data_IF_339512416398
#
_entry.id   IF_339512416398
#
_cell.length_a   1.000
_cell.length_b   1.000
_cell.length_c   1.000
_cell.angle_alpha   90.00
_cell.angle_beta   90.00
_cell.angle_gamma   90.00
#
_symmetry.space_group_name_H-M   'P 1'
#
loop_
_entity.id
_entity.type
_entity.pdbx_description
1 polymer ?
#
# COMPACT_ATOMS: atom_id res chain seq x y z
N UNK A 1 13.59 -54.47 -6.14
CA UNK A 1 12.65 -55.73 -6.27
C UNK A 1 12.88 -55.14 -8.29
N UNK A 2 12.51 -55.91 -8.88
CA UNK A 2 12.99 -55.77 -10.53
C UNK A 2 11.56 -54.89 -11.72
N UNK A 3 12.12 -53.91 -12.23
CA UNK A 3 12.42 -53.86 -13.38
C UNK A 3 12.22 -54.45 -14.78
N UNK A 4 12.11 -53.74 -16.02
CA UNK A 4 11.98 -54.49 -17.40
C UNK A 4 10.20 -53.23 -17.62
N UNK A 5 9.97 -52.80 -18.61
CA UNK A 5 10.40 -52.77 -20.34
C UNK A 5 9.71 -53.68 -20.71
N UNK A 6 9.15 -53.78 -22.14
CA UNK A 6 8.78 -54.17 -23.42
C UNK A 6 7.78 -53.31 -24.18
N UNK A 7 8.20 -52.84 -25.34
CA UNK A 7 7.06 -52.61 -26.46
C UNK A 7 6.43 -53.87 -27.50
N UNK A 8 6.20 -53.46 -28.63
CA UNK A 8 6.14 -54.29 -29.55
C UNK A 8 4.26 -55.38 -29.65
N UNK A 9 4.25 -55.39 -30.90
CA UNK A 9 3.88 -54.61 -32.34
C UNK A 9 2.90 -55.13 -33.32
N UNK A 10 2.38 -54.94 -34.04
CA UNK A 10 1.53 -55.04 -35.71
C UNK A 10 0.36 -55.57 -35.37
N UNK A 11 -0.91 -54.84 -36.21
CA UNK A 11 -1.21 -55.06 -37.47
C UNK A 11 -2.39 -56.07 -37.69
N UNK A 12 -3.31 -55.66 -38.36
CA UNK A 12 -4.31 -56.80 -39.66
C UNK A 12 -4.92 -55.85 -39.77
N UNK A 13 -5.65 -55.05 -40.96
CA UNK A 13 -6.00 -56.33 -42.68
C UNK A 13 -6.84 -57.18 -42.11
N UNK A 14 -7.75 -57.81 -42.99
CA UNK A 14 -8.56 -57.35 -44.00
C UNK A 14 -10.22 -57.57 -44.30
N UNK A 15 -10.94 -56.92 -45.25
CA UNK A 15 -10.80 -56.92 -46.19
C UNK A 15 -12.53 -56.05 -46.84
N UNK A 16 -12.64 -55.98 -48.00
CA UNK A 16 -13.73 -55.34 -48.72
C UNK A 16 -14.90 -56.43 -48.56
N UNK A 17 -16.47 -56.81 -48.56
CA UNK A 17 -16.60 -56.30 -49.11
C UNK A 17 -17.84 -56.71 -50.18
N UNK A 18 -19.01 -56.12 -50.46
CA UNK A 18 -20.23 -56.53 -51.53
C UNK A 18 -21.35 -56.86 -51.64
N UNK A 19 -22.16 -55.86 -52.69
CA UNK A 19 -23.69 -55.24 -52.72
C UNK A 19 -24.39 -56.56 -52.95
N UNK A 20 -25.72 -55.98 -52.26
CA UNK A 20 -27.05 -56.50 -52.63
C UNK A 20 -27.87 -55.78 -52.53
N UNK A 21 -28.68 -55.76 -54.04
CA UNK A 21 -29.38 -54.86 -54.72
C UNK A 21 -30.98 -54.72 -54.76
N UNK A 22 -31.47 -53.65 -54.61
CA UNK A 22 -32.92 -53.91 -54.67
C UNK A 22 -34.13 -53.90 -53.66
N UNK A 23 -34.99 -53.07 -53.33
CA UNK A 23 -35.65 -52.15 -54.59
C UNK A 23 -36.37 -50.67 -54.05
N UNK A 24 -36.57 -50.01 -55.40
CA UNK A 24 -37.19 -48.63 -54.90
C UNK A 24 -38.73 -48.48 -54.48
N UNK A 25 -39.79 -47.38 -54.36
CA UNK A 25 -40.33 -46.71 -54.95
C UNK A 25 -40.29 -44.93 -54.05
N UNK A 26 -39.80 -44.01 -54.85
CA UNK A 26 -41.52 -43.26 -54.91
C UNK A 26 -40.82 -41.86 -53.84
N UNK A 27 -40.65 -40.96 -54.58
CA UNK A 27 -40.18 -39.37 -53.70
C UNK A 27 -42.16 -38.78 -53.31
N UNK A 28 -41.68 -37.96 -52.14
CA UNK A 28 -42.97 -36.72 -51.62
C UNK A 28 -42.22 -36.04 -50.80
N UNK A 29 -42.40 -34.66 -50.82
CA UNK A 29 -41.78 -33.31 -50.71
C UNK A 29 -41.74 -32.89 -48.98
N UNK A 30 -40.64 -31.96 -49.35
CA UNK A 30 -40.02 -31.16 -47.95
C UNK A 30 -41.11 -30.41 -46.69
N UNK A 31 -40.68 -31.02 -45.63
CA UNK A 31 -41.20 -30.37 -44.66
C UNK A 31 -40.06 -29.60 -43.77
N UNK A 32 -40.30 -27.91 -43.90
CA UNK A 32 -38.97 -27.05 -43.15
C UNK A 32 -38.41 -27.82 -41.87
N UNK A 33 -37.17 -27.06 -41.85
CA UNK A 33 -36.74 -27.58 -40.27
C UNK A 33 -37.19 -26.53 -39.67
N UNK A 34 -37.40 -27.05 -38.46
CA UNK A 34 -37.81 -26.17 -37.12
C UNK A 34 -36.96 -25.24 -36.69
N UNK A 35 -37.32 -23.89 -36.74
CA UNK A 35 -36.30 -22.94 -35.87
C UNK A 35 -35.39 -22.85 -34.74
N UNK A 36 -34.33 -22.96 -34.74
CA UNK A 36 -33.56 -22.83 -32.91
C UNK A 36 -34.12 -21.94 -32.31
N UNK A 37 -34.36 -22.53 -31.41
CA UNK A 37 -34.93 -21.99 -29.86
C UNK A 37 -34.06 -20.47 -29.62
N UNK A 38 -34.26 -19.41 -30.02
CA UNK A 38 -33.69 -18.08 -29.53
C UNK A 38 -33.49 -17.94 -27.99
N UNK A 39 -32.73 -18.37 -27.57
CA UNK A 39 -32.35 -17.78 -26.03
C UNK A 39 -33.09 -16.60 -25.67
N UNK A 40 -33.90 -17.11 -24.66
CA UNK A 40 -34.95 -16.28 -23.56
C UNK A 40 -33.85 -15.84 -23.28
N UNK A 41 -33.94 -14.02 -22.72
CA UNK A 41 -32.79 -13.79 -21.83
C UNK A 41 -33.66 -13.98 -20.30
N UNK A 42 -32.83 -14.56 -19.90
CA UNK A 42 -32.70 -15.41 -18.32
C UNK A 42 -32.74 -14.10 -17.59
N UNK A 43 -33.87 -13.87 -17.45
CA UNK A 43 -34.15 -12.72 -16.17
C UNK A 43 -33.32 -13.23 -14.90
N UNK A 44 -33.23 -11.99 -14.49
CA UNK A 44 -32.10 -12.01 -13.38
C UNK A 44 -33.28 -11.87 -12.28
N UNK A 45 -33.10 -13.15 -11.39
CA UNK A 45 -33.86 -12.96 -10.11
C UNK A 45 -34.63 -11.74 -10.05
N UNK A 46 -35.81 -11.55 -9.74
CA UNK A 46 -36.25 -10.15 -9.17
C UNK A 46 -35.41 -10.22 -7.60
N UNK A 47 -35.06 -9.36 -7.15
CA UNK A 47 -34.47 -9.04 -6.00
C UNK A 47 -32.64 -8.96 -5.87
N UNK A 48 -31.76 -9.92 -6.87
CA UNK A 48 -30.67 -9.61 -7.08
C UNK A 48 -30.52 -8.14 -7.53
N UNK A 49 -30.99 -7.22 -8.45
CA UNK A 49 -30.77 -6.11 -8.50
C UNK A 49 -31.22 -4.84 -7.19
N UNK A 50 -32.09 -5.12 -6.66
CA UNK A 50 -32.08 -4.34 -5.44
C UNK A 50 -30.95 -5.27 -4.70
N UNK A 51 -30.85 -5.98 -3.98
CA UNK A 51 -29.48 -6.46 -3.26
C UNK A 51 -27.81 -5.70 -3.62
N UNK A 52 -28.27 -6.27 -5.36
CA UNK A 52 -26.75 -5.37 -5.35
C UNK A 52 -26.84 -3.68 -5.42
N UNK A 53 -27.93 -3.20 -5.42
CA UNK A 53 -27.78 -1.64 -5.67
C UNK A 53 -27.47 -1.23 -4.08
N UNK A 54 -28.11 -2.13 -2.36
CA UNK A 54 -28.12 -1.87 -1.27
C UNK A 54 -26.52 -1.85 -1.26
N UNK A 55 -25.94 -3.31 -1.58
CA UNK A 55 -24.27 -3.15 -1.21
C UNK A 55 -24.05 -2.16 -1.44
N UNK A 56 -23.55 -1.78 -2.96
CA UNK A 56 -23.51 -0.47 -3.41
C UNK A 56 -23.58 1.11 -3.05
N UNK A 57 -24.51 0.98 -2.43
CA UNK A 57 -25.20 2.20 -1.82
C UNK A 57 -24.67 2.26 -0.20
N UNK A 58 -24.62 1.38 0.61
CA UNK A 58 -23.44 0.97 1.64
C UNK A 58 -22.14 1.28 1.80
N UNK A 59 -21.67 0.72 0.53
CA UNK A 59 -20.32 1.07 0.27
C UNK A 59 -20.21 2.28 0.15
N UNK A 60 -20.98 3.04 -0.73
CA UNK A 60 -20.75 4.38 -0.46
C UNK A 60 -20.98 5.19 0.69
N UNK A 61 -21.58 5.22 1.34
CA UNK A 61 -21.73 5.66 2.73
C UNK A 61 -21.08 5.19 3.94
N UNK A 62 -20.00 3.97 3.43
CA UNK A 62 -18.98 3.82 4.08
C UNK A 62 -18.06 4.70 4.19
N UNK A 63 -17.67 5.38 5.21
CA UNK A 63 -16.76 6.55 5.80
C UNK A 63 -15.63 5.94 5.65
N UNK A 64 -14.32 6.24 5.35
CA UNK A 64 -12.78 6.09 5.51
C UNK A 64 -12.79 6.09 6.89
N UNK A 65 -12.25 4.94 7.68
CA UNK A 65 -11.09 5.34 8.71
C UNK A 65 -10.23 6.15 8.86
N UNK A 66 -10.38 7.31 10.07
CA UNK A 66 -8.87 7.81 10.07
C UNK A 66 -7.70 6.87 9.79
N UNK A 67 -7.02 7.48 9.09
CA UNK A 67 -5.47 7.12 9.01
C UNK A 67 -5.16 6.68 10.02
N UNK A 68 -4.26 5.24 10.61
CA UNK A 68 -3.33 5.27 11.74
C UNK A 68 -2.39 5.66 11.18
N UNK A 69 -1.54 6.60 12.22
CA UNK A 69 -1.05 7.07 12.14
C UNK A 69 0.29 6.34 13.58
N UNK A 70 1.68 6.52 12.73
CA UNK A 70 2.89 6.58 13.73
C UNK A 70 3.69 7.72 13.74
N UNK A 71 4.03 8.30 14.78
CA UNK A 71 5.32 9.14 15.32
C UNK A 71 6.85 8.83 13.85
N UNK A 72 7.01 9.72 13.27
CA UNK A 72 8.17 8.97 12.37
C UNK A 72 9.46 8.96 13.20
N UNK A 73 10.21 8.26 13.35
CA UNK A 73 11.18 8.05 13.89
C UNK A 73 12.73 8.86 13.14
N UNK A 74 12.44 9.12 12.09
CA UNK A 74 13.06 10.33 11.44
C UNK A 74 12.97 11.70 12.43
N UNK A 75 12.09 11.96 12.97
CA UNK A 75 12.50 13.26 14.07
C UNK A 75 13.15 12.54 15.24
N UNK A 76 13.48 11.40 15.52
CA UNK A 76 14.64 11.17 16.47
C UNK A 76 15.84 10.68 15.95
N UNK A 77 16.20 10.89 14.55
CA UNK A 77 17.70 10.87 14.31
C UNK A 77 18.54 11.79 14.77
N UNK A 78 19.59 11.24 14.97
CA UNK A 78 20.87 12.18 15.36
C UNK A 78 20.88 13.40 14.81
N UNK A 79 21.63 14.63 15.66
CA UNK A 79 22.40 15.85 14.62
C UNK A 79 23.26 15.67 14.03
N UNK A 80 24.27 14.41 13.99
CA UNK A 80 24.80 14.01 13.22
C UNK A 80 24.33 13.39 11.65
N UNK A 81 23.63 13.22 11.63
CA UNK A 81 22.35 12.50 10.22
C UNK A 81 22.03 13.84 9.78
N UNK A 82 21.36 14.51 10.43
CA UNK A 82 20.70 16.08 9.97
C UNK A 82 22.44 16.91 9.39
N UNK A 83 23.41 16.96 10.17
CA UNK A 83 24.83 17.89 9.47
C UNK A 83 24.91 17.35 8.40
N UNK A 84 25.00 15.59 8.21
CA UNK A 84 25.13 14.84 6.95
C UNK A 84 24.11 15.18 6.01
N UNK A 85 22.53 14.98 6.28
CA UNK A 85 21.88 15.34 4.83
C UNK A 85 21.60 16.68 4.49
N UNK A 86 21.86 17.77 5.24
CA UNK A 86 22.06 19.17 4.72
C UNK A 86 23.58 19.54 3.47
N UNK A 87 24.89 18.68 4.26
CA UNK A 87 25.66 18.85 3.77
C UNK A 87 25.60 18.18 2.04
N UNK A 88 24.76 17.43 1.66
CA UNK A 88 24.45 15.88 0.73
C UNK A 88 23.10 16.83 0.16
N UNK A 89 22.52 17.91 0.17
CA UNK A 89 21.74 18.53 -0.27
C UNK A 89 20.38 17.43 -0.43
N UNK A 90 20.36 16.47 0.40
CA UNK A 90 18.98 15.77 0.14
C UNK A 90 18.56 15.56 1.70
N UNK A 91 16.73 15.62 1.84
CA UNK A 91 16.04 16.23 2.69
C UNK A 91 16.67 14.41 3.61
N UNK A 92 16.59 14.92 4.76
CA UNK A 92 16.35 13.47 6.11
C UNK A 92 15.12 12.34 5.64
N UNK A 93 15.51 10.98 5.17
CA UNK A 93 13.99 10.13 5.16
C UNK A 93 13.58 10.26 3.89
N UNK A 94 14.34 10.81 3.01
CA UNK A 94 13.31 10.18 1.68
C UNK A 94 13.75 8.28 0.87
N UNK A 95 12.53 8.29 0.36
CA UNK A 95 12.34 6.66 0.02
C UNK A 95 12.45 6.59 -1.27
N UNK A 96 13.10 7.84 -2.25
CA UNK A 96 13.14 7.61 -3.14
C UNK A 96 14.57 8.27 -4.49
N UNK A 97 15.68 7.56 -3.80
CA UNK A 97 16.90 8.41 -4.24
C UNK A 97 18.06 7.95 -3.01
N UNK A 98 18.61 9.40 -2.63
CA UNK A 98 19.72 9.06 -1.80
C UNK A 98 18.85 9.72 -0.27
N UNK A 99 19.37 9.06 0.92
CA UNK A 99 18.77 9.32 2.06
C UNK A 99 19.95 8.74 2.90
N UNK A 100 19.74 9.52 4.37
CA UNK A 100 20.86 9.42 5.51
C UNK A 100 19.94 8.90 6.48
N UNK A 101 20.25 8.04 7.26
CA UNK A 101 19.61 6.96 8.41
C UNK A 101 20.90 7.19 9.42
N UNK A 102 19.83 6.76 10.94
CA UNK A 102 20.98 5.80 11.65
C UNK A 102 21.31 4.97 11.35
N UNK A 103 22.60 4.37 12.07
CA UNK A 103 22.94 2.91 11.66
C UNK A 103 22.95 2.71 13.12
N UNK A 104 22.23 1.53 13.13
CA UNK A 104 22.05 0.48 14.12
C UNK A 104 22.66 -0.44 14.71
N UNK A 105 23.35 -0.91 15.83
CA UNK A 105 23.74 -2.24 15.96
C UNK A 105 22.81 -3.25 16.34
N UNK A 106 23.32 -4.69 15.92
CA UNK A 106 22.41 -5.85 15.77
C UNK A 106 23.23 -6.31 16.66
N UNK A 107 22.36 -7.42 17.32
CA UNK A 107 22.89 -8.23 18.27
C UNK A 107 24.29 -9.45 18.02
N UNK A 108 24.31 -9.54 16.47
CA UNK A 108 25.39 -9.86 15.53
C UNK A 108 26.58 -8.95 15.64
N UNK A 109 26.72 -7.86 15.83
CA UNK A 109 28.07 -7.16 15.28
C UNK A 109 27.93 -6.30 14.09
N UNK A 110 26.80 -6.55 13.51
CA UNK A 110 26.36 -5.69 12.31
C UNK A 110 25.70 -4.52 12.85
N UNK A 111 25.98 -2.89 11.42
CA UNK A 111 25.36 -2.39 11.81
C UNK A 111 24.15 -2.29 10.30
N UNK A 112 23.03 -1.59 10.33
CA UNK A 112 22.40 -1.64 9.23
C UNK A 112 21.39 -0.43 9.53
N UNK A 113 20.76 0.37 8.35
CA UNK A 113 19.96 0.90 8.20
C UNK A 113 18.61 0.87 9.19
N UNK A 114 18.14 2.03 10.01
CA UNK A 114 17.36 1.48 11.19
C UNK A 114 15.67 1.06 10.52
N UNK A 115 15.29 -0.37 10.27
CA UNK A 115 14.25 -0.61 9.73
C UNK A 115 13.60 -0.93 11.17
N UNK A 116 13.89 -1.04 12.06
CA UNK A 116 13.81 -2.18 13.08
C UNK A 116 13.01 -0.97 14.29
N UNK A 117 11.43 -0.95 14.94
CA UNK A 117 10.69 -0.40 15.19
C UNK A 117 9.90 -0.95 16.51
N UNK A 118 10.14 -0.78 18.12
CA UNK A 118 9.42 -0.93 19.49
C UNK A 118 8.57 -0.03 19.93
N UNK A 119 7.62 -0.76 20.21
CA UNK A 119 6.23 0.44 20.76
C UNK A 119 7.05 0.58 21.96
N UNK A 120 6.88 1.69 22.37
CA UNK A 120 6.87 2.42 24.03
C UNK A 120 6.32 2.84 24.64
N UNK A 121 5.93 2.74 26.32
CA UNK A 121 5.32 3.14 26.94
C UNK A 121 5.25 4.07 27.63
N UNK A 122 5.03 4.90 27.87
CA UNK A 122 5.22 6.73 28.35
C UNK A 122 5.27 7.99 27.19
N UNK A 123 4.45 8.82 28.17
CA UNK A 123 4.91 9.87 27.44
C UNK A 123 5.46 10.76 26.58
N UNK A 124 5.45 11.39 25.67
CA UNK A 124 6.67 11.80 24.73
C UNK A 124 5.85 13.55 24.28
N UNK A 125 7.45 14.58 24.15
CA UNK A 125 6.42 15.81 23.75
C UNK A 125 8.09 16.30 22.85
N UNK A 126 7.49 16.44 21.85
CA UNK A 126 8.70 16.98 20.72
C UNK A 126 8.07 18.35 19.50
N UNK A 127 8.93 19.28 20.17
CA UNK A 127 8.86 20.48 19.26
C UNK A 127 10.15 21.05 18.57
N UNK A 128 9.49 20.91 17.46
CA UNK A 128 11.06 21.72 16.00
C UNK A 128 10.59 22.12 15.10
N UNK A 129 10.86 23.74 14.79
CA UNK A 129 10.23 24.38 13.80
C UNK A 129 8.69 24.51 13.93
N UNK A 130 7.95 24.17 12.64
CA UNK A 130 6.51 23.97 13.09
C UNK A 130 6.15 22.66 13.45
N UNK A 131 6.78 21.30 13.74
CA UNK A 131 6.08 20.32 14.21
C UNK A 131 6.08 20.34 15.72
N UNK A 132 4.67 20.27 15.70
CA UNK A 132 4.69 19.92 17.38
C UNK A 132 3.46 18.38 17.92
N UNK A 133 4.49 17.72 18.71
CA UNK A 133 3.93 16.29 18.80
C UNK A 133 3.85 16.50 20.38
N UNK A 134 2.29 15.78 21.37
CA UNK A 134 2.22 15.70 22.07
C UNK A 134 1.69 14.46 22.60
N UNK A 135 2.18 13.34 22.64
CA UNK A 135 1.39 12.02 22.97
C UNK A 135 1.42 11.47 24.47
N UNK A 136 0.66 10.91 24.98
CA UNK A 136 0.48 10.18 26.27
C UNK A 136 0.96 8.76 26.12
N UNK A 137 1.32 8.07 26.99
CA UNK A 137 1.20 6.49 27.33
C UNK A 137 -0.12 6.05 26.48
N UNK A 138 -0.95 6.20 26.28
CA UNK A 138 -2.19 5.46 26.06
C UNK A 138 -2.27 6.06 24.66
N UNK A 139 -1.83 6.77 23.59
CA UNK A 139 -1.62 6.84 22.35
C UNK A 139 -2.80 7.97 22.05
N UNK A 140 -3.60 8.66 23.28
CA UNK A 140 -3.56 9.95 23.32
C UNK A 140 -3.11 10.76 22.85
N UNK A 141 -3.49 12.24 22.62
CA UNK A 141 -2.50 13.42 22.18
C UNK A 141 -2.95 14.32 20.93
N UNK A 142 -1.48 14.88 20.43
CA UNK A 142 -2.08 16.25 19.21
C UNK A 142 -0.41 15.89 18.61
N UNK A 143 -0.78 16.29 17.60
CA UNK A 143 0.07 16.08 16.35
C UNK A 143 -0.24 17.47 15.47
N UNK A 144 0.85 18.22 15.54
CA UNK A 144 0.46 19.44 14.30
C UNK A 144 1.72 19.14 13.83
N UNK A 145 1.61 19.81 12.18
CA UNK A 145 2.86 19.79 11.22
C UNK A 145 2.54 20.75 10.22
N UNK A 146 3.29 20.87 9.05
CA UNK A 146 2.79 22.35 7.87
C UNK A 146 1.33 21.48 7.06
N UNK A 147 0.41 21.51 7.84
CA UNK A 147 -0.99 21.06 6.90
C UNK A 147 -1.37 20.21 7.47
N UNK A 148 -0.76 19.57 8.33
CA UNK A 148 -1.11 18.28 9.03
C UNK A 148 -1.97 18.74 11.03
N UNK A 149 -3.02 18.16 11.38
CA UNK A 149 -3.20 18.35 12.34
C UNK A 149 -4.36 16.98 12.33
N UNK A 150 -3.61 16.55 13.59
CA UNK A 150 -4.34 15.44 14.42
C UNK A 150 -4.21 15.55 15.87
N UNK A 151 -6.06 14.99 15.77
CA UNK A 151 -5.95 15.34 17.63
C UNK A 151 -6.37 13.47 17.96
N UNK A 152 -6.36 12.97 18.74
CA UNK A 152 -6.59 11.61 19.45
C UNK A 152 -6.84 12.19 21.02
N UNK A 153 -8.34 11.64 21.47
CA UNK A 153 -8.99 11.70 22.52
C UNK A 153 -9.33 10.68 23.91
N UNK A 154 -9.18 10.87 24.50
CA UNK A 154 -9.64 8.91 25.30
C UNK A 154 -10.77 8.90 24.98
N UNK A 155 -11.26 7.73 24.57
CA UNK A 155 -12.67 7.20 24.26
C UNK A 155 -12.60 7.15 22.62
N UNK A 156 -11.40 7.10 22.10
CA UNK A 156 -11.68 7.12 20.97
C UNK A 156 -12.42 7.80 19.82
N UNK A 157 -12.31 9.75 20.76
CA UNK A 157 -12.89 10.26 20.18
C UNK A 157 -11.44 11.12 18.69
N UNK A 158 -11.51 12.07 18.37
CA UNK A 158 -10.42 12.96 17.86
C UNK A 158 -10.70 13.45 16.47
N UNK A 159 -9.83 14.06 15.72
CA UNK A 159 -9.88 15.30 14.83
C UNK A 159 -8.89 15.00 13.96
N UNK A 160 -8.95 14.92 12.15
CA UNK A 160 -7.79 14.62 11.21
C UNK A 160 -8.41 16.05 10.50
N UNK A 161 -7.48 16.54 10.22
CA UNK A 161 -7.19 17.12 8.64
C UNK A 161 -5.90 17.68 8.25
N UNK A 162 -5.96 17.15 7.18
CA UNK A 162 -4.69 17.36 5.85
C UNK A 162 -4.61 18.47 5.21
N UNK A 163 -5.82 19.38 5.10
CA UNK A 163 -5.81 20.19 4.75
C UNK A 163 -7.00 20.03 3.25
N UNK A 164 -7.00 18.52 2.71
CA UNK A 164 -7.86 18.29 1.72
C UNK A 164 -8.79 17.46 2.59
N UNK A 165 -8.86 16.59 3.49
CA UNK A 165 -9.61 15.70 4.26
C UNK A 165 -9.53 16.27 5.35
N UNK A 166 -10.78 16.35 6.35
CA UNK A 166 -10.98 16.98 7.63
C UNK A 166 -11.70 15.99 7.69
N UNK A 167 -11.91 15.66 9.26
CA UNK A 167 -13.06 14.48 10.29
C UNK A 167 -13.11 14.78 11.35
N UNK A 168 -13.80 14.62 12.02
CA UNK A 168 -14.60 14.90 13.24
C UNK A 168 -15.09 13.91 13.57
N UNK A 169 -14.89 13.60 15.18
CA UNK A 169 -14.87 12.05 15.51
C UNK A 169 -15.78 12.15 17.19
N UNK A 170 -16.72 12.31 17.95
CA UNK A 170 -16.77 11.40 19.24
C UNK A 170 -17.01 10.35 19.27
N UNK A 171 -16.86 9.86 20.45
CA UNK A 171 -16.53 8.50 21.23
C UNK A 171 -17.60 7.59 21.16
N UNK A 172 -19.04 8.09 20.89
CA UNK A 172 -19.94 7.52 20.48
C UNK A 172 -20.31 7.32 18.75
N UNK A 173 -19.16 7.43 18.16
CA UNK A 173 -19.08 7.13 16.75
C UNK A 173 -20.03 8.15 16.17
N UNK A 174 -20.74 9.22 16.46
CA UNK A 174 -21.45 10.75 15.62
C UNK A 174 -19.73 11.76 15.48
N UNK A 175 -20.17 12.37 14.47
CA UNK A 175 -19.16 12.69 13.36
C UNK A 175 -19.74 13.48 12.54
N UNK A 176 -18.63 14.20 11.40
CA UNK A 176 -18.46 14.95 10.31
C UNK A 176 -17.27 14.28 9.43
N UNK A 177 -16.84 14.28 8.36
CA UNK A 177 -16.50 13.60 7.25
C UNK A 177 -16.34 14.48 6.03
N UNK A 178 -15.32 15.42 5.54
CA UNK A 178 -14.97 15.86 4.08
C UNK A 178 -14.02 15.77 3.77
N UNK A 179 -14.09 15.50 2.07
CA UNK A 179 -13.09 15.71 1.33
C UNK A 179 -13.42 16.20 -0.15
N UNK A 180 -12.91 17.33 -0.38
CA UNK A 180 -13.21 18.10 -2.16
C UNK A 180 -14.99 18.20 -1.47
N UNK A 181 -15.25 17.78 -3.02
CA UNK A 181 -17.15 17.75 -2.76
C UNK A 181 -17.94 16.85 -1.91
N UNK A 182 -17.20 15.90 -1.37
CA UNK A 182 -17.88 14.55 -0.06
C UNK A 182 -18.07 15.30 0.78
N UNK A 183 -19.52 15.15 1.57
CA UNK A 183 -19.66 15.18 2.79
C UNK A 183 -20.23 14.75 3.77
N UNK A 184 -19.79 14.39 4.84
CA UNK A 184 -20.67 13.40 5.82
C UNK A 184 -20.89 14.07 7.51
N UNK A 185 -22.50 13.39 7.95
CA UNK A 185 -22.17 14.19 8.71
C UNK A 185 -23.24 13.25 9.41
N UNK A 186 -23.19 12.33 10.89
CA UNK A 186 -23.72 11.30 11.42
C UNK A 186 -23.53 12.03 13.31
N UNK A 187 -25.07 11.27 13.39
CA UNK A 187 -25.08 12.12 14.89
C UNK A 187 -25.35 10.29 15.54
N UNK A 188 -25.24 10.16 17.09
CA UNK A 188 -25.19 8.63 17.72
C UNK A 188 -26.72 8.00 17.02
N UNK A 189 -27.52 8.79 17.04
CA UNK A 189 -28.92 7.77 17.05
C UNK A 189 -28.90 7.59 14.98
N UNK A 190 -27.89 7.37 13.88
CA UNK A 190 -27.76 7.18 13.13
C UNK A 190 -28.51 8.35 12.12
N UNK A 191 -29.00 9.34 12.38
CA UNK A 191 -29.53 10.66 11.58
C UNK A 191 -28.62 11.41 11.14
N UNK A 192 -28.53 12.03 10.01
CA UNK A 192 -27.14 13.11 9.39
C UNK A 192 -27.83 13.20 7.75
N UNK A 193 -26.46 13.16 7.05
CA UNK A 193 -26.61 13.47 5.51
C UNK A 193 -25.05 13.43 5.09
N UNK A 194 -25.14 12.80 3.64
CA UNK A 194 -24.20 12.30 3.04
C UNK A 194 -24.09 12.72 1.35
N UNK A 195 -23.25 13.32 0.87
CA UNK A 195 -23.66 14.19 -0.63
C UNK A 195 -21.97 13.63 -1.32
N UNK A 196 -21.90 13.33 -2.56
CA UNK A 196 -20.28 13.55 -3.06
C UNK A 196 -20.47 14.69 -4.31
N UNK A 197 -21.63 15.51 -4.75
CA UNK A 197 -22.33 16.06 -5.55
C UNK A 197 -23.07 15.70 -6.88
N UNK A 198 -22.86 14.27 -6.90
CA UNK A 198 -24.29 13.20 -7.38
C UNK A 198 -24.99 13.05 -7.16
N UNK A 199 -24.59 12.20 -5.99
CA UNK A 199 -25.53 11.52 -4.74
C UNK A 199 -25.80 12.47 -3.41
N UNK A 200 -27.32 12.38 -3.08
CA UNK A 200 -27.42 12.76 -2.00
C UNK A 200 -28.22 12.10 -1.24
N UNK A 201 -27.95 11.83 0.04
CA UNK A 201 -28.91 10.71 1.49
C UNK A 201 -28.83 11.73 2.40
N UNK A 202 -30.12 12.00 3.42
CA UNK A 202 -30.27 12.38 4.40
C UNK A 202 -31.49 11.49 5.16
N UNK A 203 -30.82 11.15 6.62
CA UNK A 203 -31.33 10.10 7.50
C UNK A 203 -32.24 11.29 8.78
N UNK A 204 -33.44 11.15 9.08
CA UNK A 204 -33.90 11.98 10.18
C UNK A 204 -34.31 10.64 11.03
N UNK A 205 -34.30 11.49 12.27
CA UNK A 205 -34.69 10.87 13.41
C UNK A 205 -35.71 10.01 13.56
N UNK A 206 -35.40 8.08 13.20
CA UNK A 206 -36.94 7.27 13.07
C UNK A 206 -36.57 6.62 11.81
N UNK A 207 -35.80 7.03 11.20
CA UNK A 207 -35.80 6.61 9.74
C UNK A 207 -36.34 6.91 8.94
N UNK A 208 -36.95 8.14 8.68
CA UNK A 208 -37.33 9.10 7.80
C UNK A 208 -36.49 9.51 7.30
N UNK A 209 -36.49 10.32 5.46
CA UNK A 209 -35.30 10.91 5.17
C UNK A 209 -35.41 10.81 3.37
N UNK A 210 -34.37 10.66 2.62
CA UNK A 210 -34.77 10.60 1.35
C UNK A 210 -33.31 10.35 0.19
N UNK A 211 -33.23 10.19 -0.48
CA UNK A 211 -31.93 10.10 -1.47
C UNK A 211 -32.27 11.05 -3.16
N UNK A 212 -31.64 10.70 -3.41
CA UNK A 212 -31.58 11.82 -4.86
C UNK A 212 -29.76 11.79 -5.45
N UNK A 213 -30.02 11.07 -6.62
CA UNK A 213 -29.02 10.87 -7.89
C UNK A 213 -29.77 11.95 -9.35
N UNK A 214 -28.87 11.63 -10.21
CA UNK A 214 -29.36 11.85 -11.42
C UNK A 214 -30.27 11.15 -11.69
N UNK A 215 -30.76 10.34 -11.69
CA UNK A 215 -31.60 9.22 -12.41
C UNK A 215 -33.21 9.45 -11.48
N UNK A 216 -32.76 9.25 -9.87
CA UNK A 216 -33.77 8.81 -8.87
C UNK A 216 -33.96 10.37 -7.58
N UNK A 217 -35.22 10.55 -7.24
CA UNK A 217 -35.23 11.23 -6.15
C UNK A 217 -36.57 10.70 -5.61
N UNK A 218 -36.33 10.50 -4.42
CA UNK A 218 -36.78 9.66 -3.18
C UNK A 218 -36.50 10.29 -1.82
N UNK A 219 -38.10 10.37 -1.29
CA UNK A 219 -38.41 10.68 0.31
C UNK A 219 -39.29 9.70 1.16
N UNK A 220 -38.89 9.57 1.66
CA UNK A 220 -39.74 7.70 2.81
C UNK A 220 -39.76 8.78 4.02
N UNK A 221 -40.85 8.97 4.52
CA UNK A 221 -41.50 9.57 5.66
C UNK A 221 -41.61 8.67 7.09
N UNK A 222 -41.40 8.62 8.18
CA UNK A 222 -41.88 7.90 9.50
C UNK A 222 -42.68 6.99 9.23
N UNK A 223 -43.99 7.51 8.98
CA UNK A 223 -44.64 5.99 8.55
C UNK A 223 -44.35 5.05 7.40
N UNK A 224 -43.31 5.08 6.83
CA UNK A 224 -42.74 4.61 5.35
C UNK A 224 -43.25 4.95 4.23
N UNK A 225 -44.13 5.91 4.12
CA UNK A 225 -44.71 6.98 2.88
C UNK A 225 -43.62 7.03 1.88
N UNK A 226 -43.47 6.19 0.97
CA UNK A 226 -42.63 6.44 -0.09
C UNK A 226 -43.35 8.06 -0.98
N UNK A 227 -42.29 8.82 -1.49
CA UNK A 227 -42.82 10.20 -2.26
C UNK A 227 -41.53 10.34 -3.28
N UNK A 228 -41.94 10.33 -4.21
CA UNK A 228 -41.24 10.46 -6.19
C UNK A 228 -41.19 9.47 -6.46
N UNK A 229 -40.33 9.07 -7.45
CA UNK A 229 -39.90 8.35 -8.76
C UNK A 229 -38.87 7.85 -8.99
N UNK A 230 -38.67 6.28 -9.27
CA UNK A 230 -37.53 5.24 -9.10
C UNK A 230 -38.16 3.85 -9.28
N UNK A 231 -36.72 3.35 -9.87
CA UNK A 231 -36.96 2.03 -9.79
C UNK A 231 -37.67 1.32 -8.26
N UNK A 232 -38.54 0.14 -8.35
CA UNK A 232 -39.36 -0.35 -7.07
C UNK A 232 -37.78 -1.07 -6.52
N UNK A 233 -37.12 -2.04 -7.01
CA UNK A 233 -35.79 -2.23 -6.39
C UNK A 233 -34.97 -1.51 -5.80
N UNK A 234 -34.73 -0.30 -5.97
CA UNK A 234 -34.14 0.61 -5.95
C UNK A 234 -34.60 1.39 -5.06
N UNK A 235 -35.97 1.73 -5.14
CA UNK A 235 -36.33 2.14 -4.11
C UNK A 235 -36.81 1.47 -2.28
N UNK A 236 -36.81 0.25 -2.69
CA UNK A 236 -36.82 -0.93 -1.29
C UNK A 236 -35.56 -0.70 -1.03
N UNK A 237 -34.11 -0.54 -1.69
CA UNK A 237 -33.03 -0.74 -1.32
C UNK A 237 -32.39 0.67 0.12
N UNK A 238 -32.89 1.29 -1.13
CA UNK A 238 -32.78 2.63 -0.20
C UNK A 238 -34.02 2.95 0.78
N UNK A 239 -34.91 2.70 1.15
CA UNK A 239 -35.88 2.53 2.36
C UNK A 239 -35.28 1.36 3.15
N UNK A 240 -34.74 0.31 3.04
CA UNK A 240 -33.42 -0.30 3.92
C UNK A 240 -32.39 0.40 4.80
N UNK A 241 -32.01 1.28 3.72
CA UNK A 241 -30.49 2.04 4.57
C UNK A 241 -30.74 3.11 5.17
N UNK A 242 -32.07 3.75 4.88
CA UNK A 242 -32.88 5.14 5.56
C UNK A 242 -33.35 4.53 7.18
N UNK A 243 -33.69 3.47 7.10
CA UNK A 243 -34.77 2.63 8.38
C UNK A 243 -32.47 1.55 9.49
N UNK A 244 -32.21 1.74 8.53
CA UNK A 244 -30.94 1.36 9.58
C UNK A 244 -30.04 2.52 10.06
N UNK A 245 -30.54 3.63 9.47
CA UNK A 245 -29.74 4.68 9.35
C UNK A 245 -28.11 5.37 9.15
N UNK A 246 -27.55 6.16 8.76
CA UNK A 246 -26.37 6.55 8.84
C UNK A 246 -25.20 5.15 9.58
N UNK A 247 -24.24 4.56 9.12
CA UNK A 247 -23.06 3.89 9.77
C UNK A 247 -22.25 5.25 10.77
N UNK A 248 -22.18 4.73 11.67
CA UNK A 248 -21.22 5.35 12.86
C UNK A 248 -19.96 5.61 12.26
N UNK A 249 -18.73 6.23 12.76
CA UNK A 249 -17.50 6.30 12.52
C UNK A 249 -16.92 5.24 14.02
N UNK A 250 -15.93 4.67 13.38
CA UNK A 250 -14.71 3.86 13.83
C UNK A 250 -14.19 4.75 15.38
N UNK A 251 -13.93 4.21 15.74
CA UNK A 251 -12.86 5.10 16.98
C UNK A 251 -11.93 5.54 15.85
N UNK A 252 -11.35 6.56 16.99
CA UNK A 252 -9.76 7.06 16.65
C UNK A 252 -8.44 5.99 16.80
N UNK A 253 -7.84 5.58 15.88
CA UNK A 253 -6.96 4.40 16.58
C UNK A 253 -5.77 5.54 17.55
N UNK A 254 -5.84 5.03 18.32
CA UNK A 254 -4.40 5.30 19.33
C UNK A 254 -3.16 6.04 18.82
N UNK A 255 -2.24 6.74 18.39
CA UNK A 255 -1.11 7.00 17.98
C UNK A 255 0.00 6.41 18.36
N UNK A 256 0.30 5.18 17.75
CA UNK A 256 1.67 4.22 18.20
C UNK A 256 3.33 5.34 18.25
N UNK A 257 3.28 5.41 19.72
CA UNK A 257 4.44 6.23 20.24
C UNK A 257 5.89 4.79 19.72
N UNK A 258 6.71 5.01 18.80
CA UNK A 258 7.73 4.12 18.40
C UNK A 258 8.80 4.41 18.25
N UNK A 259 9.83 4.12 19.06
CA UNK A 259 11.33 4.06 19.31
C UNK A 259 12.08 2.98 18.29
N UNK A 260 13.21 3.71 17.68
CA UNK A 260 13.94 2.97 16.93
C UNK A 260 14.65 1.44 17.54
N UNK A 261 14.56 0.50 17.56
CA UNK A 261 15.30 -0.81 18.12
C UNK A 261 16.87 -0.75 17.95
N UNK A 262 17.40 -0.56 19.75
CA UNK A 262 18.84 -0.77 19.62
C UNK A 262 19.62 0.32 19.48
N UNK A 263 20.83 0.04 19.74
CA UNK A 263 22.00 1.46 20.16
C UNK A 263 22.29 1.83 18.75
N UNK A 264 22.11 3.09 18.84
CA UNK A 264 23.27 4.04 17.40
C UNK A 264 24.38 4.05 17.46
N UNK A 265 24.87 3.71 16.40
CA UNK A 265 26.66 3.26 16.61
C UNK A 265 27.09 3.94 15.05
N UNK A 266 25.96 4.61 14.29
CA UNK A 266 27.40 5.54 12.70
C UNK A 266 25.82 6.30 12.13
N UNK A 267 25.58 6.36 11.52
CA UNK A 267 25.48 6.68 10.29
C UNK A 267 25.04 5.85 8.97
N UNK A 268 23.98 5.30 7.95
CA UNK A 268 23.91 5.16 7.02
C UNK A 268 23.30 6.24 6.17
N UNK A 269 24.41 6.02 4.70
CA UNK A 269 23.87 6.34 3.37
C UNK A 269 23.10 5.58 2.61
N UNK A 270 22.07 5.54 2.21
CA UNK A 270 21.19 4.65 1.02
C UNK A 270 21.06 5.19 -0.03
N UNK A 271 21.46 4.46 -1.07
CA UNK A 271 21.34 4.98 -2.39
C UNK A 271 20.62 4.47 -2.92
N UNK A 272 19.31 4.59 -3.86
CA UNK A 272 18.92 3.78 -4.74
C UNK A 272 19.31 3.29 -5.69
N UNK A 273 18.93 1.73 -6.44
CA UNK A 273 20.04 1.32 -7.31
C UNK A 273 19.46 1.70 -8.68
N UNK A 274 18.37 2.34 -8.69
CA UNK A 274 17.99 3.04 -10.40
C UNK A 274 18.60 3.94 -10.71
N UNK A 275 18.53 4.52 -9.29
CA UNK A 275 19.59 6.05 -9.90
C UNK A 275 21.18 5.65 -9.88
N UNK A 276 21.74 4.45 -9.46
CA UNK A 276 22.96 4.09 -9.91
C UNK A 276 23.65 3.40 -10.87
N UNK A 277 22.13 2.23 -11.34
CA UNK A 277 22.53 1.48 -12.53
C UNK A 277 21.38 1.31 -13.22
N UNK A 278 21.72 0.24 -14.11
CA UNK A 278 20.46 0.17 -15.04
C UNK A 278 20.05 -1.43 -14.69
N UNK A 279 18.80 -1.55 -15.31
CA UNK A 279 18.69 -3.33 -14.96
C UNK A 279 19.66 -4.46 -14.93
N UNK A 280 19.62 -5.58 -13.94
CA UNK A 280 20.21 -6.60 -14.30
C UNK A 280 22.65 -6.16 -14.71
N UNK A 281 22.29 -4.75 -14.76
CA UNK A 281 23.67 -3.74 -14.33
C UNK A 281 24.42 -3.80 -12.99
N UNK A 282 26.10 -3.50 -12.76
CA UNK A 282 26.50 -3.02 -11.94
C UNK A 282 27.68 -2.11 -12.50
N UNK A 283 27.36 -1.42 -13.42
CA UNK A 283 28.01 -0.42 -13.86
C UNK A 283 27.49 1.14 -13.65
N UNK A 284 28.45 1.87 -13.10
CA UNK A 284 27.17 3.05 -12.46
C UNK A 284 27.19 4.13 -13.67
N UNK A 285 25.56 4.53 -14.17
CA UNK A 285 25.30 5.63 -14.84
C UNK A 285 26.17 6.84 -14.72
N UNK A 286 26.08 7.48 -15.90
CA UNK A 286 26.50 8.76 -15.54
C UNK A 286 26.35 10.02 -14.27
N UNK A 287 25.14 9.97 -14.48
CA UNK A 287 24.00 10.34 -13.41
C UNK A 287 24.65 10.08 -11.94
N UNK A 288 24.76 8.79 -12.10
CA UNK A 288 25.40 7.89 -10.28
C UNK A 288 26.42 8.48 -10.38
N UNK A 289 27.60 8.47 -11.19
CA UNK A 289 28.65 8.76 -10.93
C UNK A 289 28.64 9.94 -10.28
N UNK A 290 27.95 11.07 -10.76
CA UNK A 290 27.83 12.34 -10.22
C UNK A 290 27.90 12.79 -8.36
N UNK A 291 26.27 11.90 -8.69
CA UNK A 291 25.84 11.27 -6.93
C UNK A 291 27.31 10.59 -5.64
N UNK A 292 27.91 9.70 -6.28
CA UNK A 292 28.79 9.04 -5.83
C UNK A 292 30.11 10.06 -5.48
N UNK A 293 30.51 10.89 -6.16
CA UNK A 293 31.40 12.00 -5.90
C UNK A 293 31.08 13.38 -5.06
N UNK A 294 29.76 13.76 -5.00
CA UNK A 294 29.34 14.27 -3.62
C UNK A 294 29.53 13.57 -2.38
N UNK A 295 28.92 12.08 -2.54
CA UNK A 295 29.32 11.23 -1.18
C UNK A 295 30.99 11.00 -1.00
N UNK A 296 31.33 10.54 -1.83
CA UNK A 296 32.76 10.83 -1.75
C UNK A 296 34.03 12.20 -1.44
N UNK A 297 32.87 13.14 -1.64
CA UNK A 297 33.79 14.83 -0.86
C UNK A 297 33.16 15.22 0.22
N UNK A 298 32.12 14.61 0.78
CA UNK A 298 31.77 14.32 1.87
C UNK A 298 32.84 13.39 3.07
N UNK A 299 32.84 11.93 2.66
CA UNK A 299 33.34 11.20 3.14
C UNK A 299 34.67 11.72 3.40
N UNK A 300 35.80 12.21 2.52
CA UNK A 300 36.96 12.90 2.42
C UNK A 300 37.07 14.19 3.39
N UNK A 301 35.79 14.73 3.56
CA UNK A 301 35.77 16.24 4.86
C UNK A 301 35.45 15.35 6.22
N UNK A 302 35.03 14.06 6.31
CA UNK A 302 34.84 13.61 7.17
C UNK A 302 36.28 13.01 7.97
N UNK A 303 36.90 12.83 6.73
CA UNK A 303 38.64 12.28 6.98
C UNK A 303 38.83 10.57 6.73
N UNK A 304 37.74 10.16 5.72
CA UNK A 304 37.79 8.97 5.42
C UNK A 304 37.21 8.19 6.65
N UNK A 305 36.09 8.06 7.11
CA UNK A 305 35.68 7.03 8.17
C UNK A 305 35.67 5.42 8.03
N UNK A 306 35.48 4.78 8.44
CA UNK A 306 35.53 3.46 8.35
C UNK A 306 34.44 3.03 8.05
N UNK A 307 34.23 3.00 6.61
CA UNK A 307 33.08 2.15 6.23
C UNK A 307 32.52 0.67 5.50
N UNK A 308 31.32 0.45 5.34
CA UNK A 308 31.13 -0.64 5.20
C UNK A 308 29.56 -0.68 4.15
N UNK A 309 30.29 -1.04 2.67
CA UNK A 309 29.46 -0.90 1.33
C UNK A 309 28.47 -2.36 1.50
N UNK A 310 27.43 -2.01 1.67
CA UNK A 310 26.32 -3.19 1.37
C UNK A 310 25.25 -2.64 0.02
N UNK A 311 25.69 -4.11 -0.84
CA UNK A 311 24.62 -4.00 -2.31
C UNK A 311 23.39 -4.84 -1.88
N UNK A 312 22.17 -4.58 -2.06
CA UNK A 312 20.81 -5.51 -2.28
C UNK A 312 20.44 -5.35 -3.19
N UNK A 313 19.53 -6.68 -3.00
CA UNK A 313 18.23 -6.54 -4.53
C UNK A 313 16.92 -6.86 -4.27
N UNK A 314 15.69 -6.73 -4.70
CA UNK A 314 14.90 -7.23 -4.59
C UNK A 314 14.62 -8.66 -4.88
N UNK A 315 13.50 -9.43 -4.53
CA UNK A 315 13.62 -11.02 -4.55
C UNK A 315 13.16 -11.56 -5.64
N UNK A 316 13.19 -11.11 -7.14
CA UNK A 316 12.86 -11.36 -7.90
C UNK A 316 14.39 -11.81 -8.63
N UNK A 317 14.70 -13.26 -8.57
CA UNK A 317 15.50 -13.59 -9.20
C UNK A 317 16.11 -15.43 -8.58
N UNK A 318 17.66 -15.71 -9.09
CA UNK A 318 17.94 -17.15 -7.97
C UNK A 318 19.22 -15.98 -7.48
N UNK A 319 18.93 -16.44 -6.01
CA UNK A 319 19.28 -16.36 -4.49
C UNK A 319 21.01 -16.38 -4.80
N UNK A 320 21.65 -16.67 -5.65
CA UNK A 320 23.45 -16.83 -6.01
C UNK A 320 23.33 -15.89 -7.11
N UNK A 321 22.71 -15.33 -7.79
CA UNK A 321 22.55 -14.80 -8.71
C UNK A 321 22.84 -13.17 -8.30
N UNK A 322 21.62 -13.38 -7.44
CA UNK A 322 21.12 -11.65 -6.61
C UNK A 322 22.29 -11.41 -5.37
N UNK A 323 22.95 -12.59 -5.21
CA UNK A 323 23.83 -11.77 -4.01
C UNK A 323 25.24 -11.42 -5.20
N UNK A 324 25.84 -12.57 -5.75
CA UNK A 324 26.82 -12.20 -7.06
C UNK A 324 26.35 -10.33 -7.81
N UNK A 325 25.60 -10.27 -7.99
CA UNK A 325 24.77 -8.78 -8.70
C UNK A 325 25.26 -7.88 -7.39
N UNK A 326 24.53 -8.24 -6.13
CA UNK A 326 24.72 -7.33 -5.16
C UNK A 326 26.05 -7.00 -4.58
N UNK A 327 26.75 -7.85 -4.78
CA UNK A 327 28.33 -7.72 -4.44
C UNK A 327 29.43 -6.94 -5.62
N UNK A 328 28.95 -7.31 -6.93
CA UNK A 328 29.65 -6.59 -7.90
C UNK A 328 29.00 -5.07 -7.83
N UNK A 329 27.72 -4.34 -7.36
CA UNK A 329 27.08 -3.73 -7.23
C UNK A 329 27.84 -2.79 -6.35
N UNK A 330 27.99 -3.50 -5.13
CA UNK A 330 28.87 -2.67 -3.95
C UNK A 330 30.46 -2.30 -4.14
N UNK A 331 30.69 -3.58 -4.88
CA UNK A 331 32.38 -3.06 -5.79
C UNK A 331 32.64 -2.04 -6.55
N UNK A 332 31.51 -1.88 -7.52
CA UNK A 332 31.68 -0.56 -8.39
C UNK A 332 31.30 0.40 -7.80
N UNK A 333 31.17 0.49 -6.78
CA UNK A 333 30.38 1.71 -5.89
C UNK A 333 31.63 2.21 -4.93
N UNK A 334 32.17 0.97 -4.31
CA UNK A 334 33.78 1.45 -3.76
C UNK A 334 34.92 1.93 -4.59
N UNK A 335 35.22 1.21 -5.81
CA UNK A 335 36.01 1.77 -6.99
C UNK A 335 35.78 3.15 -7.08
N UNK A 336 34.10 3.60 -7.24
CA UNK A 336 34.21 5.00 -7.69
C UNK A 336 34.40 6.09 -6.46
N UNK A 337 33.98 5.52 -5.39
CA UNK A 337 34.08 6.40 -4.12
C UNK A 337 35.80 6.50 -3.82
N UNK A 338 36.64 5.52 -4.45
CA UNK A 338 38.39 5.50 -3.93
C UNK A 338 38.92 6.22 -5.10
N UNK A 339 38.46 5.99 -6.52
CA UNK A 339 38.93 6.88 -7.67
C UNK A 339 38.50 8.40 -7.44
N UNK A 340 37.66 8.68 -6.01
CA UNK A 340 36.89 10.33 -5.76
C UNK A 340 38.20 10.44 -4.80
N UNK A 341 38.87 9.88 -3.96
CA UNK A 341 39.57 10.15 -2.83
C UNK A 341 39.91 9.53 -1.40
N UNK A 342 38.46 9.01 -1.83
CA UNK A 342 38.16 8.07 -0.28
C UNK A 342 39.46 7.17 -0.22
N UNK A 343 39.83 6.94 0.98
CA UNK A 343 40.52 6.14 1.41
C UNK A 343 40.52 4.44 1.01
N UNK A 344 41.12 3.73 -0.30
CA UNK A 344 40.28 2.52 0.17
C UNK A 344 40.52 1.50 1.02
N UNK A 345 41.31 1.84 2.03
CA UNK A 345 41.68 0.72 3.63
C UNK A 345 40.52 1.06 4.61
N UNK A 346 39.52 2.03 4.12
CA UNK A 346 38.46 2.48 5.37
C UNK A 346 37.28 2.00 4.54
N UNK A 347 37.27 1.56 3.33
CA UNK A 347 36.44 1.28 2.47
C UNK A 347 35.88 -0.36 2.56
N UNK A 348 35.05 -1.08 2.88
CA UNK A 348 34.89 -2.65 2.77
C UNK A 348 33.16 -2.48 2.46
N UNK A 349 33.38 -3.92 1.66
CA UNK A 349 32.22 -4.53 0.30
C UNK A 349 31.75 -5.43 1.15
N UNK A 350 30.46 -5.90 0.39
CA UNK A 350 29.58 -7.12 1.26
C UNK A 350 27.96 -7.15 0.53
N UNK A 351 27.83 -8.23 -0.68
CA UNK A 351 26.95 -8.24 -1.13
C UNK A 351 25.69 -9.24 -0.22
N UNK A 352 24.81 -8.63 0.14
CA UNK A 352 24.00 -9.31 0.64
C UNK A 352 22.59 -9.71 -0.11
N UNK A 353 22.45 -9.97 -1.52
CA UNK A 353 21.85 -10.10 -2.46
C UNK A 353 19.86 -9.47 -1.73
N UNK A 354 18.72 -10.90 -1.41
CA UNK A 354 17.69 -10.38 -1.07
C UNK A 354 17.43 -10.86 0.26
N UNK A 355 18.57 -11.13 1.00
CA UNK A 355 18.28 -12.09 2.48
C UNK A 355 17.82 -10.55 3.40
N UNK A 356 17.73 -9.19 3.08
CA UNK A 356 17.87 -8.41 4.25
C UNK A 356 16.87 -6.88 3.43
N UNK A 357 15.69 -7.42 3.04
CA UNK A 357 14.55 -6.78 2.60
C UNK A 357 14.51 -5.56 3.57
N UNK A 358 14.01 -4.30 2.96
CA UNK A 358 13.41 -2.93 3.88
C UNK A 358 12.41 -2.89 4.34
N UNK A 359 11.38 -3.94 3.24
CA UNK A 359 9.69 -4.04 3.18
C UNK A 359 9.68 -5.28 2.46
N UNK A 360 8.76 -6.29 3.02
CA UNK A 360 7.94 -7.56 2.37
C UNK A 360 7.45 -6.79 0.80
N UNK A 361 8.04 -7.83 0.11
CA UNK A 361 7.53 -7.37 -1.69
C UNK A 361 6.32 -8.42 -2.13
N UNK A 362 5.54 -8.53 -1.14
CA UNK A 362 4.13 -8.64 -1.53
C UNK A 362 3.20 -8.16 -0.03
N UNK A 363 1.94 -7.92 -0.86
CA UNK A 363 1.28 -6.94 0.09
C UNK A 363 0.13 -8.25 0.54
N UNK A 364 -0.86 -7.53 1.75
CA UNK A 364 -1.48 -8.05 2.62
C UNK A 364 -2.28 -9.22 1.98
N UNK A 365 -2.64 -9.07 0.55
CA UNK A 365 -3.12 -10.01 -0.21
C UNK A 365 -2.65 -11.04 -0.89
N UNK A 366 -1.24 -10.94 -0.73
CA UNK A 366 -0.46 -11.87 -1.36
C UNK A 366 0.38 -11.29 -2.80
N UNK A 367 0.01 -10.07 -3.46
CA UNK A 367 0.34 -9.23 -4.39
C UNK A 367 1.50 -8.92 -4.68
N UNK A 368 2.63 -9.36 -6.02
CA UNK A 368 3.38 -8.46 -5.92
C UNK A 368 3.58 -7.18 -6.06
N UNK A 369 4.31 -6.48 -4.68
CA UNK A 369 4.32 -4.97 -4.41
C UNK A 369 5.52 -4.47 -5.27
N UNK A 370 5.43 -3.31 -6.07
CA UNK A 370 6.77 -3.05 -7.18
C UNK A 370 7.13 -1.80 -6.43
N UNK A 371 6.15 -1.48 -5.64
CA UNK A 371 7.27 -0.14 -4.55
C UNK A 371 8.27 -0.85 -3.77
N UNK A 372 8.05 -2.07 -2.84
CA UNK A 372 8.50 -2.50 -1.98
C UNK A 372 9.95 -3.05 -2.50
N UNK A 373 9.95 -3.46 -3.93
CA UNK A 373 10.95 -4.52 -5.01
C UNK A 373 11.77 -2.61 -4.85
N UNK A 374 11.05 -1.82 -5.23
CA UNK A 374 12.08 -0.60 -5.72
C UNK A 374 12.98 -0.07 -4.41
N UNK A 375 12.40 -0.38 -3.14
CA UNK A 375 13.05 0.19 -2.06
C UNK A 375 14.19 -1.31 -1.43
N UNK A 376 14.16 -2.38 -1.87
CA UNK A 376 14.60 -3.41 -1.78
C UNK A 376 16.14 -3.27 -2.67
N UNK A 377 16.11 -2.76 -3.77
CA UNK A 377 17.22 -2.58 -4.83
C UNK A 377 18.16 -1.06 -4.04
N UNK A 378 19.05 -1.41 -3.53
CA UNK A 378 19.95 -0.38 -2.78
C UNK A 378 21.03 -0.58 -2.78
N UNK A 379 22.09 -0.03 -2.51
CA UNK A 379 23.03 0.00 -1.80
C UNK A 379 23.26 1.23 -0.37
N UNK A 380 23.36 0.47 0.73
CA UNK A 380 24.06 1.17 1.75
C UNK A 380 25.57 1.10 1.99
N UNK A 381 25.99 2.54 2.52
CA UNK A 381 27.03 2.91 3.06
C UNK A 381 26.76 3.36 4.39
N UNK A 382 27.62 2.12 5.26
CA UNK A 382 27.52 2.23 6.59
C UNK A 382 28.36 2.79 7.62
N UNK A 383 28.62 3.87 7.83
CA UNK A 383 29.49 4.63 8.65
C UNK A 383 29.65 4.19 9.99
N UNK A 384 30.78 3.42 10.72
CA UNK A 384 30.56 3.16 11.96
C UNK A 384 30.86 4.12 12.72
N UNK A 385 30.21 4.59 14.08
CA UNK A 385 30.56 5.49 15.16
C UNK A 385 32.27 4.51 16.17
N UNK A 386 33.06 5.26 16.20
CA UNK A 386 34.17 5.25 17.43
C UNK A 386 34.39 4.50 18.89
#
# INVERSE_FOLDING_TARGET
MRRALASVVLVGLTAAGCSGEGARPGPSPDRATPPTPSATPEATPAGEGAERFERELRRTLTVPPMPAFTIPTELLSTAQNQSISGRLDVAPGLYQGIGVLDARCTESGGAAADTGATVTTGSRHYEEGTVRITVAGDGTGVYDDAGLHVAVLAGGAGVYDDGETRSSVAADGSGTWSRGDVRYTVRADGSGSYSDGSTRVWVEPGGAGGYEDATMRLSVRADGQVFGDGDPDRVAAVQTVLADGLPLFAPVAPVRLVEPSGTVCGTVIRLDANVLFDVDRAEVRPDGQDYLRRVADLLVALGSPAAQVNGHTDSVGDEAYNLDLSQRRAEEVRRLLVGSGVSGDSLRTQGLGETQPVQAETGADGAPDPAARQLNRRVEIVLLDR
#
